data_IF_809412755169
#
_entry.id   IF_809412755169
#
_cell.length_a   1.000
_cell.length_b   1.000
_cell.length_c   1.000
_cell.angle_alpha   90.00
_cell.angle_beta   90.00
_cell.angle_gamma   90.00
#
_symmetry.space_group_name_H-M   'P 1'
#
loop_
_entity.id
_entity.type
_entity.pdbx_description
1 polymer ?
#
# COMPACT_ATOMS: atom_id res chain seq x y z
N UNK A 1 -1.17 1.23 44.06
CA UNK A 1 -0.94 2.61 43.82
C UNK A 1 -1.42 2.84 42.11
N UNK A 2 -2.38 3.95 42.05
CA UNK A 2 -3.21 3.66 40.68
C UNK A 2 -2.21 4.79 40.21
N UNK A 3 -2.18 5.06 39.14
CA UNK A 3 -1.85 5.53 37.82
C UNK A 3 -2.02 7.21 37.65
N UNK A 4 -1.42 8.14 37.46
CA UNK A 4 -1.89 9.22 37.26
C UNK A 4 -3.13 9.61 36.17
N UNK A 5 -4.03 9.97 36.35
CA UNK A 5 -4.89 10.15 35.24
C UNK A 5 -5.12 10.73 33.88
N UNK A 6 -4.17 12.33 34.58
CA UNK A 6 -3.77 13.12 33.30
C UNK A 6 -2.40 12.96 32.63
N UNK A 7 -1.86 11.89 33.13
CA UNK A 7 -0.57 11.46 32.36
C UNK A 7 -0.56 10.73 31.66
N UNK A 8 -2.05 9.61 32.15
CA UNK A 8 -2.71 8.55 31.49
C UNK A 8 -3.44 9.05 30.11
N UNK A 9 -4.07 10.06 30.35
CA UNK A 9 -5.46 10.73 29.35
C UNK A 9 -3.87 11.43 28.11
N UNK A 10 -2.94 11.99 28.09
CA UNK A 10 -2.22 12.73 27.69
C UNK A 10 -1.26 11.62 26.99
N UNK A 11 -0.86 10.69 27.29
CA UNK A 11 -0.12 9.36 26.98
C UNK A 11 -1.05 8.64 25.57
N UNK A 12 -2.40 8.56 25.91
CA UNK A 12 -2.94 8.06 25.13
C UNK A 12 -3.39 8.81 23.99
N UNK A 13 -3.66 10.23 24.11
CA UNK A 13 -3.72 10.93 22.87
C UNK A 13 -2.77 10.97 22.43
N UNK A 14 -1.16 10.93 22.84
CA UNK A 14 -0.37 10.88 21.92
C UNK A 14 0.18 9.50 21.12
N UNK A 15 -0.19 8.26 22.08
CA UNK A 15 -0.03 7.39 21.24
C UNK A 15 -1.11 7.49 19.95
N UNK A 16 -2.69 7.49 19.49
CA UNK A 16 -3.16 7.70 19.04
C UNK A 16 -2.74 8.56 17.66
N UNK A 17 -1.89 10.13 18.12
CA UNK A 17 -1.81 10.79 17.20
C UNK A 17 -0.55 10.22 16.58
N UNK A 18 0.68 9.42 17.21
CA UNK A 18 1.46 8.47 16.59
C UNK A 18 1.36 7.66 15.61
N UNK A 19 0.39 6.91 16.60
CA UNK A 19 -0.59 6.01 15.18
C UNK A 19 -0.63 5.94 13.94
N UNK A 20 -1.54 7.66 14.08
CA UNK A 20 -2.45 8.05 12.68
C UNK A 20 -0.86 8.58 11.92
N UNK A 21 -0.14 9.41 12.56
CA UNK A 21 1.09 9.76 11.50
C UNK A 21 1.78 8.92 11.10
N UNK A 22 2.16 7.36 11.66
CA UNK A 22 2.39 6.83 11.15
C UNK A 22 1.74 6.21 10.00
N UNK A 23 0.62 5.66 10.24
CA UNK A 23 -0.23 5.82 8.79
C UNK A 23 0.08 6.33 7.75
N UNK A 24 -0.26 7.63 8.04
CA UNK A 24 -0.17 8.30 6.59
C UNK A 24 0.99 8.35 5.63
N UNK A 25 2.03 8.21 7.22
CA UNK A 25 3.74 7.92 6.20
C UNK A 25 3.79 6.76 5.73
N UNK A 26 3.26 6.01 6.05
CA UNK A 26 3.25 4.85 4.97
C UNK A 26 2.27 4.35 4.14
N UNK A 27 1.11 5.62 4.03
CA UNK A 27 0.92 5.34 2.61
C UNK A 27 1.36 6.46 1.63
N UNK A 28 1.61 7.26 2.52
CA UNK A 28 2.63 8.04 1.55
C UNK A 28 3.99 7.48 0.91
N UNK A 29 4.47 6.54 1.30
CA UNK A 29 5.54 5.95 1.20
C UNK A 29 5.21 4.66 -0.11
N UNK A 30 4.36 4.15 0.47
CA UNK A 30 3.51 3.04 -0.81
C UNK A 30 3.50 4.31 -2.41
N UNK A 31 2.70 5.25 -1.84
CA UNK A 31 2.19 6.19 -3.04
C UNK A 31 3.55 6.93 -3.64
N UNK A 32 4.59 6.84 -3.08
CA UNK A 32 5.75 7.26 -3.37
C UNK A 32 6.62 5.98 -4.68
N UNK A 33 6.31 4.95 -3.54
CA UNK A 33 7.27 3.43 -4.75
C UNK A 33 6.21 3.20 -5.96
N UNK A 34 4.84 3.27 -5.54
CA UNK A 34 4.12 3.33 -7.10
C UNK A 34 4.38 4.28 -8.20
N UNK A 35 4.69 5.21 -7.81
CA UNK A 35 4.74 6.62 -8.78
C UNK A 35 6.31 6.13 -8.87
N UNK A 36 7.45 5.82 -8.59
CA UNK A 36 8.27 5.62 -9.23
C UNK A 36 8.47 4.34 -10.24
N UNK A 37 7.55 3.16 -10.02
CA UNK A 37 7.57 2.12 -10.98
C UNK A 37 6.61 2.44 -12.29
N UNK A 38 6.00 3.64 -12.01
CA UNK A 38 5.15 4.09 -13.02
C UNK A 38 6.24 5.01 -13.79
N UNK A 39 6.53 6.16 -13.23
CA UNK A 39 7.62 6.73 -13.80
C UNK A 39 8.63 5.77 -15.20
N UNK A 40 9.48 4.91 -14.07
CA UNK A 40 9.95 4.12 -14.84
C UNK A 40 9.39 3.10 -16.14
N UNK A 41 8.58 2.56 -15.80
CA UNK A 41 7.81 2.08 -16.88
C UNK A 41 7.02 2.87 -17.97
N UNK A 42 7.10 4.11 -17.66
CA UNK A 42 6.89 4.73 -19.35
C UNK A 42 8.14 5.28 -19.36
N UNK A 43 9.68 4.82 -19.35
CA UNK A 43 10.74 4.73 -19.95
C UNK A 43 11.75 5.70 -19.10
N UNK A 44 10.71 6.71 -18.13
CA UNK A 44 11.88 7.18 -17.67
C UNK A 44 12.89 6.31 -16.91
N UNK A 45 14.11 6.95 -17.05
CA UNK A 45 15.56 6.28 -16.29
C UNK A 45 15.78 6.56 -14.80
N UNK A 46 16.39 5.30 -14.76
CA UNK A 46 16.39 5.28 -13.07
C UNK A 46 16.96 6.20 -12.49
N UNK A 47 18.41 6.88 -13.13
CA UNK A 47 19.18 8.23 -12.55
C UNK A 47 18.09 9.25 -12.97
N UNK A 48 17.79 9.20 -13.89
CA UNK A 48 16.74 10.82 -14.04
C UNK A 48 15.45 10.79 -12.48
N UNK A 49 14.96 9.87 -12.42
CA UNK A 49 14.10 9.76 -11.29
C UNK A 49 14.46 10.29 -10.17
N UNK A 50 15.95 9.83 -9.90
CA UNK A 50 16.59 9.71 -8.53
C UNK A 50 17.15 11.01 -8.45
N UNK A 51 17.16 11.89 -9.52
CA UNK A 51 17.93 13.09 -9.64
C UNK A 51 16.62 14.18 -9.26
N UNK A 52 15.18 13.49 -10.14
CA UNK A 52 14.21 14.56 -10.07
C UNK A 52 14.05 14.30 -8.22
N UNK A 53 13.50 12.74 -8.15
CA UNK A 53 12.96 12.88 -6.43
C UNK A 53 14.23 13.32 -5.26
N UNK A 54 15.74 13.70 -5.15
CA UNK A 54 16.44 14.06 -4.53
C UNK A 54 16.62 12.45 -3.62
N UNK A 55 16.45 11.65 -4.38
CA UNK A 55 16.52 10.11 -3.78
C UNK A 55 18.03 9.34 -4.17
N UNK A 56 18.84 8.53 -3.55
CA UNK A 56 20.17 7.84 -4.04
C UNK A 56 19.53 7.00 -5.16
N UNK A 57 20.12 6.54 -6.23
CA UNK A 57 20.09 6.01 -7.32
C UNK A 57 19.64 4.48 -6.87
N UNK A 58 20.58 3.91 -6.04
CA UNK A 58 20.60 2.74 -5.37
C UNK A 58 19.16 2.62 -4.70
N UNK A 59 18.47 3.45 -3.59
CA UNK A 59 17.20 3.77 -3.96
C UNK A 59 16.47 3.78 -4.81
N UNK A 60 16.08 4.46 -6.06
CA UNK A 60 15.48 3.71 -6.98
C UNK A 60 15.63 2.22 -7.10
N UNK A 61 16.47 1.37 -8.01
CA UNK A 61 17.01 0.74 -7.98
C UNK A 61 16.12 -0.32 -7.24
N UNK A 62 15.88 -0.24 -5.77
CA UNK A 62 15.30 -1.35 -4.84
C UNK A 62 13.76 -1.17 -5.20
N UNK A 63 13.17 -0.11 -5.44
CA UNK A 63 11.94 0.18 -5.70
C UNK A 63 11.57 -0.65 -6.69
N UNK A 64 12.41 -0.35 -7.63
CA UNK A 64 12.00 -0.98 -9.52
C UNK A 64 12.01 -2.98 -9.38
N UNK A 65 13.42 -3.01 -8.49
CA UNK A 65 13.52 -4.47 -8.42
C UNK A 65 12.83 -5.17 -7.48
N UNK A 66 12.55 -4.86 -6.37
CA UNK A 66 11.49 -5.40 -5.43
C UNK A 66 10.39 -5.85 -6.06
N UNK A 67 9.73 -5.56 -6.71
CA UNK A 67 7.92 -5.88 -7.68
C UNK A 67 8.02 -6.63 -8.35
N UNK A 68 9.33 -7.17 -8.92
CA UNK A 68 9.58 -8.42 -10.63
C UNK A 68 8.67 -9.29 -10.28
N UNK A 69 7.99 -10.07 -9.05
CA UNK A 69 7.39 -10.97 -8.97
C UNK A 69 5.90 -11.29 -9.31
N UNK A 70 5.05 -10.22 -9.93
CA UNK A 70 3.87 -10.42 -9.84
C UNK A 70 3.15 -8.98 -11.26
N UNK A 71 3.33 -9.12 -12.72
CA UNK A 71 2.54 -8.61 -13.17
C UNK A 71 0.88 -8.47 -13.47
N UNK A 72 0.14 -9.32 -12.58
CA UNK A 72 -0.87 -9.35 -12.62
C UNK A 72 -1.96 -9.16 -10.92
N UNK A 73 -3.11 -8.60 -10.93
CA UNK A 73 -3.71 -8.88 -9.63
C UNK A 73 -3.73 -9.98 -9.89
N UNK A 74 -3.51 -9.80 -7.81
CA UNK A 74 -3.68 -10.89 -6.92
C UNK A 74 -5.45 -11.78 -6.80
N UNK A 75 -5.76 -10.42 -7.19
CA UNK A 75 -7.50 -10.88 -7.10
C UNK A 75 -8.46 -11.36 -8.25
N UNK A 76 -8.30 -10.21 -9.29
CA UNK A 76 -8.95 -10.66 -10.86
C UNK A 76 -8.13 -11.79 -11.38
N UNK A 77 -6.90 -11.68 -11.35
CA UNK A 77 -6.01 -12.07 -11.96
C UNK A 77 -5.60 -10.98 -13.30
N UNK A 78 -5.89 -9.76 -13.42
CA UNK A 78 -6.22 -9.15 -14.64
C UNK A 78 -4.55 -8.56 -14.41
N UNK A 79 -4.30 -7.90 -15.68
CA UNK A 79 -2.60 -7.76 -16.15
C UNK A 79 -2.48 -6.44 -16.56
N UNK A 80 -1.46 -5.88 -16.32
CA UNK A 80 -1.01 -4.23 -16.11
C UNK A 80 -1.37 -3.36 -17.79
N UNK A 81 -1.74 -4.74 -18.62
CA UNK A 81 -2.88 -3.81 -19.84
C UNK A 81 -4.17 -4.14 -20.17
N UNK A 82 -4.66 -4.20 -19.08
CA UNK A 82 -5.97 -4.59 -18.96
C UNK A 82 -6.72 -3.39 -18.20
N UNK A 83 -6.65 -2.00 -18.60
CA UNK A 83 -7.10 -0.79 -17.99
C UNK A 83 -7.56 -0.69 -16.85
N UNK A 84 -6.49 -1.22 -15.88
CA UNK A 84 -6.89 -1.25 -14.81
C UNK A 84 -5.71 -1.24 -13.96
N UNK A 85 -5.90 0.54 -13.02
CA UNK A 85 -4.37 0.72 -12.38
C UNK A 85 -3.90 -0.20 -10.87
N UNK A 86 -3.31 -1.36 -11.47
CA UNK A 86 -2.79 -2.14 -10.78
C UNK A 86 -1.68 -1.42 -9.81
N UNK A 87 -1.75 -1.93 -8.24
CA UNK A 87 -1.27 -0.94 -7.54
C UNK A 87 -0.20 -1.87 -6.87
N UNK A 88 1.29 -1.32 -6.03
CA UNK A 88 1.92 -2.61 -5.56
C UNK A 88 1.44 -2.41 -3.93
N UNK A 89 1.20 -3.61 -3.54
CA UNK A 89 1.04 -3.71 -2.09
C UNK A 89 2.55 -4.10 -1.58
N UNK A 90 2.72 -4.06 -0.17
CA UNK A 90 3.89 -4.16 0.14
C UNK A 90 4.43 -6.01 -0.21
N UNK A 91 3.48 -6.98 -0.58
CA UNK A 91 3.47 -8.44 -0.96
C UNK A 91 2.90 -8.66 -2.12
N UNK A 92 2.10 -7.96 -2.65
CA UNK A 92 1.38 -8.82 -3.58
C UNK A 92 0.72 -7.23 -4.34
N UNK A 93 0.74 -7.59 -5.85
CA UNK A 93 -0.44 -6.14 -6.13
C UNK A 93 -2.02 -6.44 -6.48
N UNK A 94 -2.73 -5.71 -6.43
CA UNK A 94 -4.05 -5.02 -6.80
C UNK A 94 -4.93 -4.41 -7.30
N UNK A 95 -5.69 -4.52 -8.40
CA UNK A 95 -6.37 -3.19 -9.36
C UNK A 95 -7.12 -2.26 -8.44
N UNK A 96 -7.71 -1.75 -8.99
CA UNK A 96 -8.79 -0.54 -8.40
C UNK A 96 -9.59 -1.02 -8.33
N UNK A 97 -10.44 -1.84 -9.02
CA UNK A 97 -11.96 -2.55 -9.32
C UNK A 97 -11.95 -3.23 -7.95
N UNK A 98 -10.93 -4.17 -7.62
CA UNK A 98 -11.00 -5.30 -6.37
C UNK A 98 -10.64 -4.78 -5.05
N UNK A 99 -10.33 -2.98 -5.16
CA UNK A 99 -10.32 -2.71 -4.15
C UNK A 99 -11.76 -1.89 -3.80
N UNK A 100 -12.26 -1.57 -4.93
CA UNK A 100 -13.68 -1.00 -4.58
C UNK A 100 -14.72 -1.72 -4.36
N UNK A 101 -14.82 -2.57 -4.75
CA UNK A 101 -15.30 -3.71 -4.92
C UNK A 101 -15.26 -4.96 -3.79
N UNK A 102 -13.86 -4.78 -3.23
CA UNK A 102 -13.87 -5.97 -2.27
C UNK A 102 -14.64 -6.35 -0.96
N UNK A 103 -15.34 -7.32 -0.81
CA UNK A 103 -16.31 -7.68 0.15
C UNK A 103 -15.41 -8.51 1.15
N UNK A 104 -15.08 -8.35 2.68
CA UNK A 104 -14.90 -9.29 3.63
C UNK A 104 -15.92 -10.11 3.95
N UNK A 105 -15.95 -11.36 3.96
CA UNK A 105 -16.87 -12.53 4.51
C UNK A 105 -16.34 -13.32 5.19
N UNK A 106 -16.04 -14.69 5.60
CA UNK A 106 -15.36 -15.57 6.76
C UNK A 106 -14.08 -14.99 7.25
N UNK A 107 -13.32 -15.36 8.50
CA UNK A 107 -12.39 -14.83 9.13
C UNK A 107 -11.31 -16.15 8.48
N UNK A 108 -10.17 -15.46 8.12
CA UNK A 108 -8.97 -15.83 7.90
C UNK A 108 -7.74 -15.14 7.99
N UNK A 109 -6.77 -15.83 7.68
CA UNK A 109 -5.34 -14.99 7.84
C UNK A 109 -5.07 -14.35 6.95
N UNK A 110 -4.97 -12.68 6.91
CA UNK A 110 -4.78 -11.71 5.83
C UNK A 110 -3.50 -12.05 5.28
N UNK A 111 -3.45 -12.54 3.71
CA UNK A 111 -2.29 -12.43 2.90
C UNK A 111 -0.82 -11.58 3.21
N UNK A 112 -1.28 -9.76 3.63
CA UNK A 112 -0.85 -8.90 4.09
C UNK A 112 -0.14 -8.58 5.31
N UNK A 113 -1.50 -7.72 6.03
CA UNK A 113 -0.88 -8.06 7.32
C UNK A 113 -0.69 -9.74 8.10
N UNK A 114 -0.98 -10.34 7.71
CA UNK A 114 -0.86 -12.22 8.60
C UNK A 114 -1.82 -11.61 9.83
N UNK A 115 -2.82 -10.77 10.15
CA UNK A 115 -3.78 -10.70 11.27
C UNK A 115 -4.74 -11.74 10.68
N UNK A 116 -5.39 -12.73 11.61
CA UNK A 116 -6.76 -13.39 11.52
C UNK A 116 -8.07 -12.23 11.94
N UNK A 117 -8.48 -12.24 10.64
CA UNK A 117 -9.54 -10.94 10.91
C UNK A 117 -10.91 -11.94 9.52
N UNK A 118 -12.18 -11.22 9.67
CA UNK A 118 -13.03 -11.16 8.59
C UNK A 118 -11.87 -10.87 7.10
N UNK A 119 -11.97 -12.03 6.28
CA UNK A 119 -11.33 -10.98 4.75
C UNK A 119 -12.14 -11.47 3.70
N UNK A 120 -11.49 -10.60 2.86
CA UNK A 120 -12.35 -10.85 1.10
C UNK A 120 -11.39 -11.60 0.45
N UNK A 121 -11.94 -13.21 0.04
CA UNK A 121 -11.22 -13.98 -0.67
C UNK A 121 -10.97 -13.54 -2.33
N UNK A 122 -9.93 -13.48 -2.50
CA UNK A 122 -9.29 -13.57 -4.34
C UNK A 122 -9.07 -14.90 -4.64
N UNK A 123 -8.57 -15.11 -5.72
CA UNK A 123 -8.17 -16.52 -6.59
C UNK A 123 -7.09 -16.94 -5.81
N UNK A 124 -5.85 -16.04 -5.55
CA UNK A 124 -4.52 -16.63 -4.86
C UNK A 124 -4.30 -16.05 -3.60
N UNK A 125 -5.43 -15.02 -3.07
CA UNK A 125 -5.15 -14.27 -1.77
C UNK A 125 -6.59 -13.98 -0.91
N UNK A 126 -5.65 -13.40 0.62
CA UNK A 126 -6.95 -13.39 1.11
C UNK A 126 -6.82 -12.06 1.73
N UNK A 127 -7.61 -11.04 1.77
CA UNK A 127 -6.96 -9.53 2.36
C UNK A 127 -7.87 -8.89 3.43
N UNK A 128 -8.01 -9.10 4.58
CA UNK A 128 -8.78 -8.00 5.47
C UNK A 128 -9.36 -6.53 5.15
N UNK A 129 -10.61 -5.93 5.57
CA UNK A 129 -10.71 -4.65 5.36
C UNK A 129 -9.76 -3.56 5.65
N UNK A 130 -9.21 -3.69 6.22
CA UNK A 130 -8.00 -2.82 6.78
C UNK A 130 -7.08 -2.33 5.83
N UNK A 131 -6.35 -3.93 5.20
CA UNK A 131 -5.46 -3.64 4.61
C UNK A 131 -5.94 -3.38 2.56
N UNK A 132 -6.91 -3.31 2.59
CA UNK A 132 -8.27 -2.66 1.40
C UNK A 132 -8.49 -1.36 1.50
N UNK A 133 -8.57 -0.80 2.78
CA UNK A 133 -8.64 0.53 3.17
C UNK A 133 -7.05 1.22 2.65
N UNK A 134 -6.25 0.46 3.16
CA UNK A 134 -4.97 0.79 3.10
C UNK A 134 -4.35 1.05 1.12
N UNK A 135 -4.83 0.03 0.58
CA UNK A 135 -4.99 -0.21 -1.04
C UNK A 135 -5.47 1.39 -1.85
N UNK A 136 -7.02 1.34 -1.03
CA UNK A 136 -7.92 2.18 -1.27
C UNK A 136 -7.12 4.23 -1.19
N UNK A 137 -6.41 4.07 -0.09
CA UNK A 137 -5.65 5.46 0.24
C UNK A 137 -4.51 5.98 -0.57
N UNK A 138 -4.05 4.72 -0.89
CA UNK A 138 -3.05 4.52 -1.34
C UNK A 138 -3.24 5.34 -3.40
N UNK A 139 -4.34 4.27 -3.81
CA UNK A 139 -4.83 4.83 -5.20
C UNK A 139 -5.22 6.49 -5.22
N UNK A 140 -6.09 6.58 -4.31
CA UNK A 140 -6.29 8.13 -4.27
C UNK A 140 -5.15 8.98 -4.36
N UNK A 141 -3.89 8.76 -3.26
CA UNK A 141 -3.07 9.70 -3.58
C UNK A 141 -2.09 9.59 -4.40
N UNK A 142 -1.94 8.28 -5.60
CA UNK A 142 -1.56 8.31 -6.68
C UNK A 142 -2.35 8.68 -8.00
N UNK A 143 -3.62 9.22 -7.10
CA UNK A 143 -4.59 9.65 -8.70
C UNK A 143 -4.46 11.23 -8.94
N UNK A 144 -4.10 11.55 -7.94
CA UNK A 144 -4.15 12.65 -7.44
C UNK A 144 -2.87 13.87 -8.62
N UNK A 145 -3.02 14.62 -9.54
CA UNK A 145 -2.30 15.40 -10.40
C UNK A 145 -2.28 16.51 -9.57
N UNK A 146 -1.15 16.88 -9.55
CA UNK A 146 -0.70 18.64 -9.39
C UNK A 146 0.23 18.84 -10.85
#
# INVERSE_FOLDING_TARGET
MSLDQELLAAARTASSASAAAQSQADIAKAVCHHTVLRLHRAGGAMREIAEALQISHQRVHQIVEQPKRTERCWFCGCGVGDDGRLMAGPAALICDLCVAEGQTGEVGDCSFCSETEPVHEGADATICRSCLDFGAAVISGAASPR
#
